data_IF_871673990641
#
_entry.id   IF_871673990641
#
_cell.length_a   1.000
_cell.length_b   1.000
_cell.length_c   1.000
_cell.angle_alpha   90.00
_cell.angle_beta   90.00
_cell.angle_gamma   90.00
#
_symmetry.space_group_name_H-M   'P 1'
#
loop_
_entity.id
_entity.type
_entity.pdbx_description
1 polymer ?
#
# COMPACT_ATOMS: atom_id res chain seq x y z
N UNK A 1 -10.51 4.62 -24.85
CA UNK A 1 -8.89 5.49 -25.30
C UNK A 1 -7.89 5.22 -24.02
N UNK A 2 -7.48 3.76 -24.56
CA UNK A 2 -6.44 3.21 -23.85
C UNK A 2 -5.03 3.85 -23.84
N UNK A 3 -4.71 4.31 -22.72
CA UNK A 3 -3.20 4.86 -22.80
C UNK A 3 -2.46 3.43 -22.23
N UNK A 4 -2.12 2.26 -23.04
CA UNK A 4 -1.16 2.13 -23.25
C UNK A 4 0.41 2.93 -23.87
N UNK A 5 0.97 3.28 -22.28
CA UNK A 5 2.40 4.16 -23.05
C UNK A 5 3.63 3.33 -23.58
N UNK A 6 3.57 4.07 -24.70
CA UNK A 6 4.33 3.79 -25.67
C UNK A 6 5.58 2.78 -25.64
N UNK A 7 6.44 2.20 -26.20
CA UNK A 7 7.41 1.38 -25.71
C UNK A 7 8.27 2.29 -25.30
N UNK A 8 8.90 3.44 -25.86
CA UNK A 8 9.56 4.78 -25.58
C UNK A 8 9.81 4.72 -23.95
N UNK A 9 8.45 5.74 -23.47
CA UNK A 9 8.09 5.54 -22.12
C UNK A 9 8.12 4.62 -21.36
N UNK A 10 7.56 3.36 -21.14
CA UNK A 10 8.31 2.52 -20.55
C UNK A 10 9.46 2.26 -20.20
N UNK A 11 10.50 2.02 -21.37
CA UNK A 11 12.47 2.42 -21.25
C UNK A 11 12.90 3.70 -20.26
N UNK A 12 12.56 4.30 -21.27
CA UNK A 12 12.67 5.99 -20.12
C UNK A 12 12.58 5.91 -18.60
N UNK A 13 11.61 5.16 -18.19
CA UNK A 13 10.89 5.02 -16.93
C UNK A 13 11.98 3.83 -16.12
N UNK A 14 12.13 2.84 -16.82
CA UNK A 14 13.36 1.67 -16.22
C UNK A 14 14.55 2.20 -16.15
N UNK A 15 15.04 3.42 -17.55
CA UNK A 15 15.95 3.55 -17.52
C UNK A 15 16.23 4.70 -15.88
N UNK A 16 15.61 5.53 -15.39
CA UNK A 16 15.34 6.82 -14.74
C UNK A 16 15.11 6.29 -13.48
N UNK A 17 14.50 4.94 -13.18
CA UNK A 17 14.16 3.82 -12.00
C UNK A 17 15.50 3.58 -11.74
N UNK A 18 16.31 2.78 -12.45
CA UNK A 18 17.88 2.16 -12.09
C UNK A 18 18.47 3.43 -11.39
N UNK A 19 18.67 4.21 -12.30
CA UNK A 19 19.58 5.45 -11.53
C UNK A 19 19.17 6.19 -10.06
N UNK A 20 17.62 5.99 -9.80
CA UNK A 20 17.38 6.36 -8.74
C UNK A 20 17.72 5.54 -7.41
N UNK A 21 17.24 3.94 -7.84
CA UNK A 21 17.48 2.78 -7.15
C UNK A 21 18.68 2.83 -6.80
N UNK A 22 19.78 3.30 -7.53
CA UNK A 22 21.19 3.51 -7.10
C UNK A 22 21.69 4.37 -6.34
N UNK A 23 20.42 5.76 -6.39
CA UNK A 23 21.25 6.78 -5.50
C UNK A 23 20.54 6.66 -4.16
N UNK A 24 19.73 6.30 -3.73
CA UNK A 24 18.64 5.59 -2.96
C UNK A 24 18.90 4.31 -1.95
N UNK A 25 19.76 3.51 -2.69
CA UNK A 25 20.11 2.08 -2.48
C UNK A 25 19.21 1.23 -2.22
N UNK A 26 17.54 1.56 -2.86
CA UNK A 26 16.55 0.52 -2.51
C UNK A 26 15.76 0.41 -4.09
N UNK A 27 15.48 -0.47 -4.51
CA UNK A 27 14.66 -1.37 -5.11
C UNK A 27 13.39 -0.42 -5.32
N UNK A 28 12.90 -0.32 -6.48
CA UNK A 28 11.52 1.09 -6.85
C UNK A 28 10.90 -0.87 -7.62
N UNK A 29 9.75 -0.76 -6.96
CA UNK A 29 8.68 -1.50 -7.24
C UNK A 29 7.59 -0.66 -7.44
N UNK A 30 7.11 -1.18 -9.04
CA UNK A 30 5.70 -0.32 -9.81
C UNK A 30 4.54 -1.18 -9.58
N UNK A 31 3.73 -0.61 -8.99
CA UNK A 31 2.52 -0.96 -8.69
C UNK A 31 1.59 -0.39 -8.79
N UNK A 32 0.03 -1.21 -9.25
CA UNK A 32 -0.99 -0.33 -9.54
C UNK A 32 -2.04 -0.42 -8.20
N UNK A 33 -2.12 0.19 -6.96
CA UNK A 33 -2.88 0.13 -5.93
C UNK A 33 -4.41 0.43 -6.38
N UNK A 34 -5.14 -0.18 -7.60
CA UNK A 34 -6.25 -0.45 -7.86
C UNK A 34 -6.36 -1.96 -7.91
N UNK A 35 -5.13 -2.62 -8.45
CA UNK A 35 -5.42 -3.97 -8.21
C UNK A 35 -4.09 -4.69 -7.22
N UNK A 36 -4.80 -5.39 -6.07
CA UNK A 36 -4.72 -5.88 -5.04
C UNK A 36 -3.52 -7.27 -5.66
N UNK A 37 -4.07 -8.00 -6.52
CA UNK A 37 -3.53 -9.41 -6.90
C UNK A 37 -1.59 -8.80 -7.69
N UNK A 38 -2.01 -7.68 -8.46
CA UNK A 38 -0.68 -8.14 -9.23
C UNK A 38 0.25 -6.85 -8.05
N UNK A 39 -0.44 -6.37 -6.74
CA UNK A 39 0.49 -5.73 -6.05
C UNK A 39 0.76 -7.18 -4.93
N UNK A 40 0.34 -8.40 -4.86
CA UNK A 40 0.24 -8.92 -3.89
C UNK A 40 2.10 -10.06 -4.37
N UNK A 41 1.41 -10.55 -6.01
CA UNK A 41 2.88 -10.76 -6.54
C UNK A 41 3.96 -10.07 -6.73
N UNK A 42 3.84 -8.79 -6.87
CA UNK A 42 5.11 -7.92 -6.51
C UNK A 42 6.10 -7.71 -5.46
N UNK A 43 4.94 -8.30 -4.16
CA UNK A 43 5.46 -8.66 -2.75
C UNK A 43 6.28 -10.43 -2.65
N UNK A 44 5.56 -11.10 -3.73
CA UNK A 44 5.81 -12.30 -3.31
C UNK A 44 7.32 -12.57 -4.04
N UNK A 45 7.32 -12.11 -5.56
CA UNK A 45 8.22 -12.33 -6.39
C UNK A 45 9.82 -11.32 -5.70
N UNK A 46 9.33 -10.22 -4.69
CA UNK A 46 10.50 -9.54 -4.03
C UNK A 46 10.97 -9.70 -2.57
N UNK A 47 10.46 -10.86 -2.32
CA UNK A 47 9.94 -11.17 -0.80
C UNK A 47 10.09 -10.68 0.47
N UNK A 48 9.08 -9.78 -0.02
CA UNK A 48 9.05 -8.33 0.77
C UNK A 48 8.07 -8.82 2.11
N UNK A 49 8.62 -8.92 3.75
CA UNK A 49 8.56 -9.40 4.72
C UNK A 49 7.48 -8.55 5.41
N UNK A 50 8.07 -6.94 5.29
CA UNK A 50 7.43 -6.20 6.06
C UNK A 50 6.91 -5.07 5.13
N UNK A 51 5.69 -4.64 5.07
CA UNK A 51 4.84 -3.13 4.11
C UNK A 51 4.99 -2.28 5.09
N UNK A 52 4.88 -0.93 5.29
CA UNK A 52 4.98 0.48 5.40
C UNK A 52 4.13 0.91 4.32
N UNK A 53 2.66 1.58 5.16
CA UNK A 53 1.59 2.95 4.30
C UNK A 53 2.20 3.63 4.79
N UNK A 54 2.41 4.82 3.62
CA UNK A 54 2.42 5.79 3.65
C UNK A 54 1.22 6.60 2.90
N UNK A 55 0.42 5.95 2.41
CA UNK A 55 -0.76 6.20 1.73
C UNK A 55 -1.93 7.08 1.92
N UNK A 56 -1.79 8.54 0.83
CA UNK A 56 -2.77 9.17 1.01
C UNK A 56 -4.24 9.17 1.13
N UNK A 57 -4.77 9.21 2.69
CA UNK A 57 -6.30 8.55 2.76
C UNK A 57 -7.36 9.82 2.73
N UNK A 58 -6.85 10.67 2.53
CA UNK A 58 -7.39 11.59 2.57
C UNK A 58 -8.35 11.85 1.22
N UNK A 59 -8.45 11.09 -0.01
CA UNK A 59 -9.47 11.15 -1.27
C UNK A 59 -10.18 10.15 -0.79
N UNK A 60 -9.75 9.13 -0.55
CA UNK A 60 -10.65 7.74 -0.47
C UNK A 60 -9.41 6.83 0.31
N UNK A 61 -9.65 5.94 0.77
CA UNK A 61 -9.28 4.30 1.70
C UNK A 61 -9.04 3.23 0.99
N UNK A 62 -9.47 3.59 -0.19
CA UNK A 62 -9.41 1.78 -1.41
C UNK A 62 -8.24 1.63 -1.70
N UNK A 63 -6.88 2.25 -2.00
CA UNK A 63 -5.84 2.08 -1.96
C UNK A 63 -5.22 1.06 -0.73
N UNK A 64 -5.17 2.23 0.20
CA UNK A 64 -5.41 1.11 1.63
C UNK A 64 -5.94 -0.38 1.33
N UNK A 65 -7.39 -0.16 1.16
CA UNK A 65 -7.86 -1.81 1.86
C UNK A 65 -7.01 -2.65 0.54
N UNK A 66 -6.85 -2.18 -0.66
CA UNK A 66 -6.58 -2.91 -1.96
C UNK A 66 -5.14 -3.59 -1.36
N UNK A 67 -4.31 -2.68 -0.87
CA UNK A 67 -2.90 -2.86 0.08
C UNK A 67 -3.05 -3.82 0.87
N UNK A 68 -3.89 -4.01 1.81
CA UNK A 68 -4.14 -4.57 2.83
C UNK A 68 -4.65 -6.11 2.27
N UNK A 69 -5.77 -6.26 1.35
CA UNK A 69 -5.74 -7.35 1.16
C UNK A 69 -4.88 -8.10 -0.18
N UNK A 70 -3.86 -6.90 -0.52
CA UNK A 70 -2.71 -7.69 -1.54
C UNK A 70 -1.83 -7.98 -0.32
N UNK A 71 -1.29 -7.63 0.85
CA UNK A 71 -0.67 -7.90 1.49
C UNK A 71 -0.61 -9.30 2.39
N UNK A 72 -2.15 -9.24 2.67
CA UNK A 72 -2.59 -10.87 3.51
C UNK A 72 -2.87 -11.93 2.48
N UNK A 73 -2.61 -11.65 0.89
CA UNK A 73 -2.63 -12.75 0.12
C UNK A 73 -0.98 -13.02 -0.37
N UNK A 74 -0.18 -12.08 0.18
CA UNK A 74 1.02 -12.40 0.25
C UNK A 74 1.68 -13.46 0.73
N UNK A 75 2.34 -14.51 0.37
CA UNK A 75 2.59 -15.61 1.52
C UNK A 75 4.56 -15.32 1.83
N UNK A 76 4.60 -14.36 1.58
CA UNK A 76 6.16 -13.82 2.00
C UNK A 76 6.01 -12.48 3.32
N UNK A 77 4.97 -11.65 3.03
CA UNK A 77 4.29 -10.78 3.95
C UNK A 77 3.98 -11.36 4.71
N UNK A 78 4.43 -11.08 6.21
CA UNK A 78 3.80 -10.98 7.83
C UNK A 78 3.34 -9.83 8.61
N UNK A 79 4.01 -8.49 8.12
CA UNK A 79 3.76 -7.44 8.97
C UNK A 79 3.52 -6.45 8.43
N UNK A 80 2.15 -5.43 8.25
CA UNK A 80 1.43 -4.32 8.36
C UNK A 80 1.90 -3.27 9.32
N UNK A 81 2.26 -2.10 8.56
CA UNK A 81 2.28 -1.12 9.64
C UNK A 81 1.08 0.04 8.33
N UNK A 82 -0.32 0.37 8.75
CA UNK A 82 -1.19 1.42 8.19
C UNK A 82 -0.73 2.63 8.09
N UNK A 83 -0.96 3.46 6.82
CA UNK A 83 -0.74 4.98 7.35
C UNK A 83 -1.58 5.83 8.56
N UNK A 84 -1.19 5.45 9.53
CA UNK A 84 -2.10 6.17 10.52
C UNK A 84 -1.02 6.42 11.53
N UNK A 85 -0.32 7.37 11.16
CA UNK A 85 0.58 8.31 12.31
C UNK A 85 0.14 9.72 12.88
N UNK A 86 -1.12 9.14 13.58
CA UNK A 86 -1.72 10.05 14.34
C UNK A 86 -2.30 9.06 15.98
N UNK A 87 -2.37 9.92 17.09
CA UNK A 87 -2.73 8.98 17.66
C UNK A 87 -4.20 8.04 17.94
N UNK A 88 -4.59 7.14 18.89
CA UNK A 88 -5.27 5.65 18.50
C UNK A 88 -6.56 6.83 18.75
N UNK A 89 -7.42 6.79 17.83
CA UNK A 89 -8.83 7.13 17.93
C UNK A 89 -10.14 6.17 18.10
N UNK A 90 -10.91 6.89 18.73
CA UNK A 90 -11.92 5.78 19.62
C UNK A 90 -13.00 5.96 18.12
N UNK A 91 -13.45 4.50 18.35
CA UNK A 91 -14.72 4.54 16.82
C UNK A 91 -15.64 5.69 17.45
N UNK A 92 -16.26 5.79 18.70
CA UNK A 92 -17.05 6.74 19.35
C UNK A 92 -16.97 8.17 18.37
N UNK A 93 -15.61 8.75 18.72
CA UNK A 93 -14.87 9.94 18.55
C UNK A 93 -15.40 9.94 16.75
N UNK A 94 -15.03 8.94 15.93
CA UNK A 94 -15.26 8.77 14.64
C UNK A 94 -16.27 9.70 13.74
N UNK A 95 -17.54 8.95 14.92
CA UNK A 95 -19.10 9.53 14.09
C UNK A 95 -19.06 11.09 13.94
N UNK A 96 -18.57 12.28 14.25
CA UNK A 96 -18.17 13.85 14.72
C UNK A 96 -17.16 13.82 13.22
N UNK A 97 -16.12 12.97 13.05
CA UNK A 97 -14.65 13.29 12.39
C UNK A 97 -15.14 12.64 10.86
N UNK A 98 -15.03 12.87 9.78
CA UNK A 98 -15.12 12.02 8.38
C UNK A 98 -13.71 11.42 8.48
N UNK A 99 -12.39 12.23 8.66
CA UNK A 99 -10.93 11.58 8.17
C UNK A 99 -10.70 10.26 9.35
N UNK A 100 -11.55 10.55 10.71
CA UNK A 100 -10.83 9.69 11.98
C UNK A 100 -11.99 8.26 10.87
N UNK A 101 -13.37 8.42 11.06
CA UNK A 101 -13.96 7.24 9.98
C UNK A 101 -13.23 5.93 8.72
N UNK A 102 -12.19 6.86 8.04
CA UNK A 102 -11.41 6.25 6.80
C UNK A 102 -10.15 5.54 7.60
N UNK A 103 -9.79 6.39 8.57
CA UNK A 103 -8.80 5.55 10.14
C UNK A 103 -9.44 4.24 10.89
N UNK A 104 -10.26 4.30 11.16
CA UNK A 104 -11.09 3.05 11.22
C UNK A 104 -11.24 1.86 10.47
N UNK A 105 -11.78 2.55 8.96
CA UNK A 105 -12.23 1.44 8.29
C UNK A 105 -10.64 0.33 7.93
N UNK A 106 -10.20 1.52 7.75
CA UNK A 106 -8.33 0.96 7.72
C UNK A 106 -8.07 -0.70 9.02
N UNK A 107 -8.31 -0.21 10.05
CA UNK A 107 -8.36 -0.90 11.13
C UNK A 107 -9.23 -2.47 11.03
N UNK A 108 -10.62 -1.72 11.14
CA UNK A 108 -11.53 -2.72 10.60
C UNK A 108 -11.22 -3.77 9.54
N UNK A 109 -10.49 -3.10 8.51
CA UNK A 109 -9.84 -4.21 7.52
C UNK A 109 -8.76 -5.31 8.39
N UNK A 110 -7.73 -4.65 8.78
CA UNK A 110 -6.66 -5.19 9.45
C UNK A 110 -7.08 -6.23 10.31
N UNK A 111 -7.89 -5.76 10.85
CA UNK A 111 -8.83 -6.92 12.38
C UNK A 111 -9.09 -8.26 11.75
N UNK A 112 -9.79 -8.15 10.38
CA UNK A 112 -10.28 -9.41 9.63
C UNK A 112 -9.12 -10.45 8.83
N UNK A 113 -7.58 -9.90 9.03
CA UNK A 113 -6.54 -10.62 8.70
C UNK A 113 -5.90 -10.91 9.53
N UNK A 114 -4.36 -12.20 9.39
CA UNK A 114 -3.70 -12.87 10.26
C UNK A 114 -2.52 -12.81 10.24
N UNK A 115 -2.20 -10.96 9.45
CA UNK A 115 -1.45 -9.98 10.01
C UNK A 115 -0.68 -9.62 11.07
N UNK A 116 0.16 -9.54 11.45
CA UNK A 116 1.02 -8.88 12.29
C UNK A 116 1.07 -7.04 11.79
N UNK A 117 0.23 -6.58 12.78
CA UNK A 117 -0.28 -4.77 12.57
C UNK A 117 0.51 -4.10 14.38
N UNK A 118 0.73 -3.13 13.47
CA UNK A 118 1.00 -1.69 14.29
C UNK A 118 0.38 -0.07 14.16
N UNK A 119 -0.51 0.11 14.65
CA UNK A 119 -1.47 1.17 14.49
C UNK A 119 -1.93 2.09 15.68
#
# INVERSE_FOLDING_TARGET
MSIFGTPATSIARAIADEDREKKIGARILPVDYSNAVNIAKALEESNVHTVVSTLGNMASVQPDLNLIAAVDQSAATKRYVPSIWAAKSSRAYAEGMPIIKLKILIIDALEKTNLEFSA
#
